data_IF_780640292919
#
_entry.id   IF_780640292919
#
_cell.length_a   1.000
_cell.length_b   1.000
_cell.length_c   1.000
_cell.angle_alpha   90.00
_cell.angle_beta   90.00
_cell.angle_gamma   90.00
#
_symmetry.space_group_name_H-M   'P 1'
#
loop_
_entity.id
_entity.type
_entity.pdbx_description
1 polymer ?
#
# COMPACT_ATOMS: atom_id res chain seq x y z
N UNK A 1 -30.72 -6.39 -0.72
CA UNK A 1 -30.30 -5.06 -0.72
C UNK A 1 -29.97 -4.54 0.05
N UNK A 2 -30.19 -4.19 1.50
CA UNK A 2 -29.80 -3.18 2.25
C UNK A 2 -28.60 -2.74 1.91
N UNK A 3 -27.44 -4.32 1.98
CA UNK A 3 -26.12 -3.76 2.43
C UNK A 3 -25.58 -3.18 0.62
N UNK A 4 -26.10 -3.06 -0.51
CA UNK A 4 -25.64 -2.79 -1.81
C UNK A 4 -26.01 -1.39 -1.86
N UNK A 5 -27.55 -1.07 -1.38
CA UNK A 5 -27.74 0.66 -0.96
C UNK A 5 -26.38 1.93 0.16
N UNK A 6 -26.47 0.42 1.19
CA UNK A 6 -24.88 1.25 1.80
C UNK A 6 -23.89 1.25 1.02
N UNK A 7 -22.92 0.52 0.55
CA UNK A 7 -22.50 0.36 -0.31
C UNK A 7 -22.07 1.53 -1.20
N UNK A 8 -23.19 1.46 -2.62
CA UNK A 8 -23.42 3.26 -3.11
C UNK A 8 -23.08 4.37 -2.74
N UNK A 9 -24.19 4.45 -1.38
CA UNK A 9 -23.83 5.58 -0.28
C UNK A 9 -22.65 5.78 0.35
N UNK A 10 -21.50 4.97 0.37
CA UNK A 10 -20.29 4.71 1.48
C UNK A 10 -19.35 5.59 0.00
N UNK A 11 -19.70 5.00 -1.24
CA UNK A 11 -18.90 5.23 -2.45
C UNK A 11 -19.81 6.96 -2.99
N UNK A 12 -20.21 6.96 -2.50
CA UNK A 12 -20.61 8.76 -2.87
C UNK A 12 -20.00 9.28 -1.88
N UNK A 13 -20.26 9.54 -0.69
CA UNK A 13 -19.75 10.64 0.35
C UNK A 13 -17.97 9.77 0.49
N UNK A 14 -17.25 9.13 -0.02
CA UNK A 14 -15.77 8.79 -0.19
C UNK A 14 -15.44 9.56 -1.55
N UNK A 15 -16.40 10.28 -2.73
CA UNK A 15 -15.98 10.74 -4.23
C UNK A 15 -16.15 12.05 -3.91
N UNK A 16 -17.26 12.50 -2.33
CA UNK A 16 -17.07 13.98 -2.06
C UNK A 16 -16.02 14.65 -1.37
N UNK A 17 -15.59 13.73 -0.58
CA UNK A 17 -14.67 13.78 0.45
C UNK A 17 -13.40 14.28 -0.28
N UNK A 18 -13.02 12.79 -1.04
CA UNK A 18 -12.08 13.45 -2.68
C UNK A 18 -11.99 14.38 -3.32
N UNK A 19 -13.46 14.94 -3.31
CA UNK A 19 -13.44 16.73 -3.88
C UNK A 19 -12.87 17.60 -3.36
N UNK A 20 -13.91 17.99 -2.12
CA UNK A 20 -13.59 18.41 -0.52
C UNK A 20 -12.14 18.72 -0.35
N UNK A 21 -11.31 17.34 -0.43
CA UNK A 21 -9.90 17.38 -0.72
C UNK A 21 -8.86 18.13 -1.65
N UNK A 22 -9.96 17.22 -2.62
CA UNK A 22 -8.66 18.45 -3.75
C UNK A 22 -8.58 19.87 -3.52
N UNK A 23 -10.06 20.47 -3.81
CA UNK A 23 -10.58 22.14 -3.02
C UNK A 23 -9.51 22.95 -1.91
N UNK A 24 -9.26 21.49 -1.07
CA UNK A 24 -8.33 22.20 -0.12
C UNK A 24 -7.10 22.13 -0.51
N UNK A 25 -6.34 21.54 -1.23
CA UNK A 25 -5.29 21.44 -1.44
C UNK A 25 -5.24 22.45 -2.76
N UNK A 26 -5.79 22.54 -3.55
CA UNK A 26 -5.49 24.06 -4.54
C UNK A 26 -5.80 25.37 -3.71
N UNK A 27 -6.45 25.74 -2.37
CA UNK A 27 -6.77 26.41 -1.84
C UNK A 27 -5.31 26.58 -1.20
N UNK A 28 -4.54 25.55 -0.69
CA UNK A 28 -3.31 25.64 -0.07
C UNK A 28 -1.77 26.17 -0.94
N UNK A 29 -2.27 25.89 -2.30
CA UNK A 29 -1.08 26.41 -3.33
C UNK A 29 -1.54 27.70 -3.35
N UNK A 30 -2.92 28.04 -3.53
CA UNK A 30 -3.31 29.27 -3.70
C UNK A 30 -2.17 30.35 -2.78
N UNK A 31 -2.42 29.94 -1.53
CA UNK A 31 -1.64 30.73 -0.05
C UNK A 31 -0.33 30.29 -0.10
N UNK A 32 0.01 29.52 -0.79
CA UNK A 32 1.88 29.11 -1.10
C UNK A 32 2.34 30.25 -1.92
N UNK A 33 1.48 30.33 -2.95
CA UNK A 33 1.76 31.37 -4.24
C UNK A 33 1.84 32.81 -3.52
N UNK A 34 0.88 33.08 -3.22
CA UNK A 34 0.22 34.46 -2.35
C UNK A 34 1.69 35.02 -1.23
N UNK A 35 2.05 34.04 0.02
CA UNK A 35 3.12 33.72 0.36
C UNK A 35 4.50 34.00 -0.13
N UNK A 36 4.97 33.70 -1.26
CA UNK A 36 5.98 33.39 -1.79
C UNK A 36 6.01 35.20 -2.25
N UNK A 37 4.74 35.52 -2.69
CA UNK A 37 5.14 36.72 -3.90
C UNK A 37 5.46 37.65 -2.96
N UNK A 38 4.29 38.16 -1.59
CA UNK A 38 4.93 38.59 -0.19
C UNK A 38 6.07 38.72 0.01
N UNK A 39 7.14 37.26 0.65
CA UNK A 39 8.54 37.47 0.74
C UNK A 39 9.10 37.61 -0.51
N UNK A 40 8.68 37.81 -1.32
CA UNK A 40 9.65 38.18 -3.17
C UNK A 40 9.23 40.04 -2.82
N UNK A 41 8.58 40.74 -2.21
CA UNK A 41 8.16 41.90 -2.18
C UNK A 41 9.14 42.28 -1.29
N UNK A 42 9.35 41.81 -0.22
CA UNK A 42 10.35 42.26 0.99
C UNK A 42 11.82 41.78 1.08
N UNK A 43 11.65 41.39 0.04
CA UNK A 43 13.17 41.28 -0.70
C UNK A 43 13.96 39.61 0.20
N UNK A 44 12.98 38.96 0.42
CA UNK A 44 13.70 37.79 1.42
C UNK A 44 13.44 36.92 0.57
N UNK A 45 15.01 36.39 -0.55
CA UNK A 45 15.00 35.44 -1.31
C UNK A 45 14.79 33.98 -0.48
N UNK A 46 13.20 33.45 -0.31
CA UNK A 46 13.09 31.94 -0.51
C UNK A 46 13.86 31.37 -1.38
N UNK A 47 14.18 30.28 -1.40
CA UNK A 47 14.80 29.47 -1.91
C UNK A 47 13.60 28.81 -3.35
N UNK A 48 13.32 29.54 -4.08
CA UNK A 48 12.76 29.85 -5.34
C UNK A 48 11.61 28.65 -5.71
N UNK A 49 13.40 27.85 -6.04
CA UNK A 49 13.08 26.28 -6.46
C UNK A 49 12.07 25.35 -5.40
N UNK A 50 12.41 25.47 -3.73
CA UNK A 50 11.72 25.02 -3.06
C UNK A 50 10.07 24.88 -3.08
N UNK A 51 9.89 26.43 -3.55
CA UNK A 51 8.25 27.19 -3.39
C UNK A 51 7.71 26.31 -4.44
N UNK A 52 8.57 26.39 -5.40
CA UNK A 52 7.66 25.92 -7.50
C UNK A 52 8.24 24.62 -6.83
N UNK A 53 8.52 23.68 -6.19
CA UNK A 53 8.51 22.23 -6.40
C UNK A 53 7.41 22.02 -5.63
N UNK A 54 7.06 22.39 -4.57
CA UNK A 54 5.64 22.65 -3.32
C UNK A 54 4.54 22.56 -4.26
N UNK A 55 4.64 23.65 -5.33
CA UNK A 55 3.23 24.39 -5.89
C UNK A 55 3.34 23.35 -7.37
N UNK A 56 3.99 22.90 -7.79
CA UNK A 56 4.05 21.16 -8.82
C UNK A 56 3.59 20.55 -8.32
N UNK A 57 4.04 20.05 -6.88
CA UNK A 57 3.55 18.81 -6.50
C UNK A 57 1.87 19.02 -5.68
N UNK A 58 1.68 19.97 -5.63
CA UNK A 58 0.62 20.34 -5.18
C UNK A 58 -0.72 20.37 -5.62
N UNK A 59 -0.23 20.66 -7.40
CA UNK A 59 -1.08 20.65 -8.31
C UNK A 59 -1.34 18.95 -8.98
N UNK A 60 0.16 18.41 -8.62
CA UNK A 60 -0.04 16.60 -8.93
C UNK A 60 -1.19 16.07 -8.14
N UNK A 61 -0.86 16.31 -6.74
CA UNK A 61 -1.71 15.83 -5.96
C UNK A 61 -2.71 15.95 -5.74
N UNK A 62 -3.52 17.45 -6.51
CA UNK A 62 -4.77 17.54 -6.75
C UNK A 62 -5.68 16.95 -7.92
N UNK A 63 -4.46 16.96 -8.98
CA UNK A 63 -4.95 16.10 -9.94
C UNK A 63 -5.47 14.36 -10.01
N UNK A 64 -4.06 13.75 -8.62
CA UNK A 64 -4.58 12.46 -8.08
C UNK A 64 -5.76 12.81 -7.68
N UNK A 65 -6.39 13.73 -6.72
CA UNK A 65 -7.24 13.78 -5.83
C UNK A 65 -8.62 13.97 -6.70
N UNK A 66 -8.67 14.37 -7.56
CA UNK A 66 -9.70 14.69 -9.08
C UNK A 66 -10.05 13.12 -9.65
N UNK A 67 -8.93 12.66 -9.95
CA UNK A 67 -9.11 11.33 -10.48
C UNK A 67 -9.29 10.23 -9.95
N UNK A 68 -9.31 10.27 -8.55
CA UNK A 68 -10.02 9.52 -7.52
C UNK A 68 -11.25 9.86 -7.54
N UNK A 69 -12.01 10.99 -7.38
CA UNK A 69 -13.22 11.26 -7.55
C UNK A 69 -13.92 10.61 -8.89
N UNK A 70 -13.46 10.60 -9.77
CA UNK A 70 -13.76 10.60 -11.10
C UNK A 70 -14.19 8.57 -11.22
N UNK A 71 -12.49 7.96 -10.70
CA UNK A 71 -13.07 6.71 -10.28
C UNK A 71 -13.84 6.15 -10.07
N UNK A 72 -14.36 6.78 -8.53
CA UNK A 72 -15.69 6.53 -7.56
C UNK A 72 -16.55 6.54 -7.98
N UNK A 73 -17.31 7.19 -8.76
CA UNK A 73 -18.10 7.90 -9.87
C UNK A 73 -18.54 6.91 -10.52
N UNK A 74 -17.42 6.68 -11.35
CA UNK A 74 -17.57 5.54 -12.06
C UNK A 74 -18.07 4.19 -11.68
N UNK A 75 -17.36 3.60 -10.47
CA UNK A 75 -17.53 2.33 -10.07
C UNK A 75 -19.40 2.21 -9.11
N UNK A 76 -19.51 3.66 -8.35
CA UNK A 76 -21.07 3.57 -8.25
C UNK A 76 -21.80 3.50 -9.51
N UNK A 77 -21.58 4.22 -11.13
CA UNK A 77 -22.66 3.77 -11.84
C UNK A 77 -22.25 2.40 -12.26
N UNK A 78 -21.18 2.20 -12.29
CA UNK A 78 -21.46 0.05 -12.54
C UNK A 78 -22.05 -0.63 -11.30
N UNK A 79 -22.04 -0.15 -10.00
CA UNK A 79 -22.72 -0.69 -9.04
C UNK A 79 -24.43 -0.84 -9.54
N UNK A 80 -25.03 0.97 -9.89
CA UNK A 80 -26.30 0.71 -10.18
C UNK A 80 -26.76 0.23 -11.44
N UNK A 81 -25.60 0.04 -12.38
CA UNK A 81 -25.71 -1.04 -13.30
C UNK A 81 -26.24 -2.24 -12.88
N UNK A 82 -25.42 -2.54 -12.15
CA UNK A 82 -25.25 -4.24 -11.35
C UNK A 82 -26.89 -4.65 -11.04
N UNK A 83 -27.11 -3.52 -10.21
CA UNK A 83 -28.52 -3.32 -9.48
C UNK A 83 -29.85 -3.92 -10.56
N UNK A 84 -29.64 -2.45 -11.51
CA UNK A 84 -30.76 -2.87 -12.73
C UNK A 84 -30.73 -4.29 -13.17
N UNK A 85 -29.75 -4.69 -13.73
CA UNK A 85 -29.52 -6.27 -14.27
C UNK A 85 -30.36 -7.16 -12.92
N UNK A 86 -30.08 -7.00 -11.90
CA UNK A 86 -30.56 -8.14 -10.87
C UNK A 86 -31.86 -8.02 -10.77
N UNK A 87 -32.63 -6.56 -10.39
CA UNK A 87 -34.14 -6.44 -10.85
C UNK A 87 -34.52 -6.75 -11.71
N UNK A 88 -33.91 -6.67 -13.39
CA UNK A 88 -34.58 -7.17 -14.34
C UNK A 88 -34.65 -8.80 -14.53
N UNK A 89 -33.41 -9.42 -13.87
CA UNK A 89 -33.41 -10.86 -13.72
C UNK A 89 -34.36 -11.18 -12.71
N UNK A 90 -34.71 -10.57 -11.71
CA UNK A 90 -35.97 -11.42 -11.03
C UNK A 90 -36.84 -10.67 -11.24
N UNK A 91 -37.65 -10.10 -12.22
CA UNK A 91 -38.56 -10.05 -12.34
C UNK A 91 -39.00 -10.98 -14.13
N UNK A 92 -38.09 -11.38 -14.14
CA UNK A 92 -38.31 -12.34 -15.43
C UNK A 92 -38.83 -13.78 -15.26
N UNK A 93 -39.18 -14.08 -13.97
CA UNK A 93 -39.84 -15.24 -13.45
C UNK A 93 -41.25 -15.22 -13.75
N UNK A 94 -41.82 -15.18 -14.95
CA UNK A 94 -43.30 -14.78 -15.22
C UNK A 94 -43.19 -15.41 -17.04
N UNK A 95 -44.14 -16.84 -16.61
CA UNK A 95 -44.75 -17.69 -18.10
C UNK A 95 -44.17 -18.13 -19.28
N UNK A 96 -43.50 -19.45 -19.17
CA UNK A 96 -43.12 -20.62 -19.95
C UNK A 96 -44.13 -21.58 -19.63
N UNK A 97 -45.41 -21.76 -20.16
CA UNK A 97 -46.13 -23.45 -19.50
C UNK A 97 -45.39 -23.67 -21.09
N UNK A 98 -45.87 -25.74 -21.64
CA UNK A 98 -46.15 -26.27 -20.42
C UNK A 98 -45.13 -28.21 -20.84
N UNK A 99 -45.77 -28.86 -19.69
CA UNK A 99 -45.45 -30.26 -20.45
C UNK A 99 -44.95 -31.39 -19.74
N UNK A 100 -45.32 -31.48 -18.58
CA UNK A 100 -45.59 -33.61 -18.59
C UNK A 100 -44.88 -34.28 -19.15
N UNK A 101 -43.96 -34.99 -18.07
CA UNK A 101 -43.92 -36.63 -17.88
C UNK A 101 -42.73 -37.27 -17.98
N UNK A 102 -42.98 -38.09 -16.62
CA UNK A 102 -42.10 -38.80 -16.72
C UNK A 102 -40.98 -39.34 -15.21
N UNK A 103 -41.27 -39.39 -14.56
CA UNK A 103 -40.45 -40.50 -13.57
C UNK A 103 -38.78 -41.30 -14.43
N UNK A 104 -37.81 -40.55 -13.29
CA UNK A 104 -36.99 -41.97 -13.13
C UNK A 104 -35.78 -41.73 -12.21
N UNK A 105 -35.88 -42.04 -11.16
CA UNK A 105 -34.47 -42.24 -10.44
C UNK A 105 -33.56 -41.26 -9.45
N UNK A 106 -33.28 -41.86 -8.06
CA UNK A 106 -32.24 -41.02 -7.68
C UNK A 106 -30.83 -41.37 -8.02
N UNK A 107 -30.19 -40.74 -8.65
CA UNK A 107 -28.86 -40.93 -9.41
C UNK A 107 -28.20 -40.21 -8.52
N UNK A 108 -27.31 -41.57 -7.44
CA UNK A 108 -25.87 -41.08 -6.50
C UNK A 108 -25.16 -39.64 -7.36
N UNK A 109 -25.19 -38.54 -6.49
CA UNK A 109 -24.06 -37.95 -6.54
C UNK A 109 -23.03 -37.69 -6.49
N UNK A 110 -21.89 -38.25 -7.48
CA UNK A 110 -20.95 -38.34 -7.02
C UNK A 110 -20.18 -37.04 -7.08
N UNK A 111 -19.61 -37.13 -5.35
CA UNK A 111 -18.39 -36.19 -4.86
C UNK A 111 -17.10 -35.99 -6.12
N UNK A 112 -17.47 -35.37 -7.13
CA UNK A 112 -16.16 -34.77 -8.14
C UNK A 112 -15.50 -33.94 -7.28
N UNK A 113 -14.83 -33.94 -6.25
CA UNK A 113 -13.87 -32.93 -5.45
C UNK A 113 -12.99 -32.49 -6.88
N UNK A 114 -13.16 -31.49 -7.74
CA UNK A 114 -12.53 -30.84 -8.71
C UNK A 114 -11.51 -30.35 -8.03
N UNK A 115 -9.86 -30.92 -8.06
CA UNK A 115 -8.87 -30.21 -7.61
C UNK A 115 -8.64 -29.08 -8.18
N UNK A 116 -9.26 -28.54 -7.96
CA UNK A 116 -9.12 -26.61 -8.76
C UNK A 116 -7.66 -26.78 -8.77
N UNK A 117 -7.33 -26.87 -9.79
CA UNK A 117 -5.40 -26.43 -10.35
C UNK A 117 -5.23 -25.07 -9.97
N UNK A 118 -4.60 -24.77 -8.89
CA UNK A 118 -3.95 -23.48 -8.80
C UNK A 118 -3.57 -22.23 -9.69
N UNK A 119 -4.26 -21.56 -9.86
CA UNK A 119 -4.30 -20.47 -10.83
C UNK A 119 -2.74 -19.90 -11.77
N UNK A 120 -2.38 -20.17 -12.63
CA UNK A 120 -1.17 -20.25 -13.10
C UNK A 120 -0.45 -19.03 -12.72
N UNK A 121 0.51 -18.85 -11.62
CA UNK A 121 1.72 -18.04 -11.40
C UNK A 121 1.71 -16.52 -12.45
N UNK A 122 1.61 -15.26 -12.45
CA UNK A 122 2.27 -14.81 -13.74
C UNK A 122 3.25 -14.09 -13.28
N UNK A 123 3.87 -13.34 -14.43
CA UNK A 123 5.46 -12.96 -14.36
C UNK A 123 6.82 -13.79 -13.65
N UNK A 124 7.89 -12.60 -12.96
CA UNK A 124 8.69 -13.65 -12.69
C UNK A 124 9.16 -14.92 -11.71
N UNK A 125 7.96 -14.66 -10.76
CA UNK A 125 7.72 -15.84 -9.69
C UNK A 125 7.38 -17.31 -10.74
N UNK A 126 6.79 -17.01 -11.87
CA UNK A 126 6.56 -18.36 -12.33
C UNK A 126 7.73 -19.29 -12.86
N UNK A 127 8.71 -18.59 -13.36
CA UNK A 127 9.85 -19.49 -13.59
C UNK A 127 10.84 -19.05 -12.91
N UNK A 128 10.86 -18.65 -11.29
CA UNK A 128 11.76 -18.78 -10.51
C UNK A 128 11.60 -19.25 -9.30
N UNK A 129 12.26 -20.03 -8.56
CA UNK A 129 12.11 -20.44 -7.15
C UNK A 129 12.60 -19.50 -5.94
N UNK A 130 11.33 -19.10 -5.47
CA UNK A 130 11.09 -17.66 -4.78
C UNK A 130 12.10 -18.12 -3.23
N UNK A 131 13.00 -17.27 -3.08
CA UNK A 131 13.46 -17.21 -1.52
C UNK A 131 13.25 -16.70 -0.35
N UNK A 132 12.91 -16.96 0.75
CA UNK A 132 12.35 -16.26 1.72
C UNK A 132 12.53 -14.63 1.97
N UNK A 133 12.02 -13.71 2.34
CA UNK A 133 12.74 -12.28 2.83
C UNK A 133 13.91 -12.60 3.17
N UNK A 134 15.01 -11.65 2.95
CA UNK A 134 16.47 -11.59 3.54
C UNK A 134 16.54 -10.83 4.72
N UNK A 135 17.28 -11.38 5.81
CA UNK A 135 17.30 -11.21 6.98
C UNK A 135 17.67 -9.65 7.89
N UNK A 136 18.18 -8.91 6.88
CA UNK A 136 18.27 -7.40 6.77
C UNK A 136 17.09 -6.14 6.50
N UNK A 137 15.54 -7.03 5.94
CA UNK A 137 14.98 -6.30 6.24
C UNK A 137 13.82 -6.61 7.39
N UNK A 138 14.07 -7.91 8.20
CA UNK A 138 13.07 -8.31 9.15
C UNK A 138 13.90 -7.11 10.82
N UNK A 139 12.77 -6.76 11.29
CA UNK A 139 13.51 -5.97 12.33
C UNK A 139 13.81 -6.70 13.28
N UNK A 140 13.87 -8.05 13.69
CA UNK A 140 14.29 -8.37 14.77
C UNK A 140 15.72 -9.41 14.52
N UNK A 141 15.89 -9.13 13.21
CA UNK A 141 17.34 -9.66 12.51
C UNK A 141 17.87 -8.18 12.10
N UNK A 142 17.44 -6.95 12.18
CA UNK A 142 18.17 -5.75 11.85
C UNK A 142 19.71 -5.76 13.06
N UNK A 143 20.69 -5.55 12.76
CA UNK A 143 21.81 -5.63 13.57
C UNK A 143 22.67 -4.29 13.12
N UNK A 144 23.30 -3.89 14.43
CA UNK A 144 24.55 -2.28 14.08
C UNK A 144 25.15 -2.67 12.87
N UNK A 145 25.52 -3.99 12.16
CA UNK A 145 26.65 -4.17 11.00
C UNK A 145 25.45 -4.04 9.94
N UNK A 146 24.29 -3.91 10.00
CA UNK A 146 23.33 -4.12 8.68
C UNK A 146 23.40 -3.10 7.68
N UNK A 147 23.67 -3.79 6.35
CA UNK A 147 23.69 -2.39 5.41
C UNK A 147 22.48 -1.90 5.25
N UNK A 148 23.29 -0.34 5.10
CA UNK A 148 22.68 0.77 5.20
C UNK A 148 22.26 1.10 3.74
N UNK A 149 21.43 0.82 2.47
CA UNK A 149 21.01 1.44 1.28
C UNK A 149 20.00 2.91 1.29
N UNK A 150 19.97 3.21 -0.02
CA UNK A 150 19.46 4.78 0.03
C UNK A 150 17.66 4.85 0.14
N UNK A 151 16.98 3.45 0.03
CA UNK A 151 15.77 3.11 0.68
C UNK A 151 15.78 1.85 0.78
N UNK A 152 15.44 1.57 2.05
CA UNK A 152 15.00 0.54 3.24
C UNK A 152 13.75 0.22 3.20
N UNK A 153 13.59 -1.12 3.37
CA UNK A 153 12.02 -1.22 4.02
C UNK A 153 12.29 -2.71 5.09
N UNK A 154 11.81 -1.94 6.68
CA UNK A 154 11.70 -2.88 7.61
C UNK A 154 10.52 -3.61 7.82
N UNK A 155 10.58 -4.67 7.69
CA UNK A 155 9.06 -5.55 8.36
C UNK A 155 8.84 -5.66 9.48
N UNK A 156 7.86 -5.01 10.02
CA UNK A 156 7.63 -5.00 11.33
C UNK A 156 6.79 -6.89 12.35
N UNK A 157 7.52 -7.39 13.30
CA UNK A 157 7.13 -8.28 13.82
C UNK A 157 5.90 -9.00 13.12
N UNK A 158 4.83 -8.35 13.18
CA UNK A 158 3.26 -9.22 13.31
C UNK A 158 3.12 -9.57 11.74
N UNK A 159 4.04 -9.20 11.06
CA UNK A 159 3.97 -9.63 9.19
C UNK A 159 4.34 -11.20 9.09
N UNK A 160 3.64 -12.26 8.85
CA UNK A 160 4.01 -13.80 8.04
C UNK A 160 4.55 -13.35 6.59
N UNK A 161 6.06 -13.09 7.00
CA UNK A 161 6.69 -12.89 5.45
C UNK A 161 6.59 -14.23 4.50
N UNK A 162 6.51 -15.36 5.32
CA UNK A 162 6.51 -16.92 4.69
C UNK A 162 5.15 -17.43 4.33
N UNK A 163 4.24 -17.25 4.78
CA UNK A 163 2.90 -17.23 4.82
C UNK A 163 2.47 -16.88 3.18
N UNK A 164 3.31 -15.50 3.41
CA UNK A 164 3.26 -14.60 1.87
C UNK A 164 3.65 -15.06 1.04
N UNK A 165 4.70 -15.37 0.64
CA UNK A 165 5.69 -15.95 -0.12
C UNK A 165 5.00 -17.61 -0.47
N UNK A 166 4.40 -18.00 0.41
CA UNK A 166 3.47 -19.17 -0.03
C UNK A 166 2.29 -18.71 -0.83
N UNK A 167 1.60 -18.14 -0.73
CA UNK A 167 0.70 -17.60 -1.38
C UNK A 167 1.12 -16.86 -2.71
N UNK A 168 2.18 -15.93 -3.03
CA UNK A 168 2.88 -15.67 -4.29
C UNK A 168 2.97 -16.94 -5.11
N UNK A 169 4.04 -18.26 -4.09
CA UNK A 169 4.20 -19.25 -4.93
C UNK A 169 2.68 -20.34 -5.31
N UNK A 170 1.75 -19.94 -4.54
CA UNK A 170 0.32 -20.26 -4.99
C UNK A 170 -0.40 -19.95 -6.29
N UNK A 171 0.28 -18.94 -6.78
CA UNK A 171 -0.43 -17.72 -7.51
C UNK A 171 -1.71 -16.77 -6.91
N UNK A 172 -1.73 -16.85 -5.59
CA UNK A 172 -2.69 -16.15 -4.95
C UNK A 172 -2.67 -14.80 -4.64
N UNK A 173 -1.09 -14.11 -5.19
CA UNK A 173 -1.09 -12.91 -5.35
C UNK A 173 -1.58 -12.33 -6.32
N UNK A 174 -1.55 -11.21 -6.13
CA UNK A 174 -2.32 -10.20 -7.58
C UNK A 174 -0.31 -9.54 -7.98
N UNK A 175 -0.49 -10.33 -9.47
CA UNK A 175 1.02 -9.68 -10.21
C UNK A 175 0.65 -7.85 -10.45
N UNK A 176 1.38 -7.14 -10.14
CA UNK A 176 1.06 -6.08 -10.72
C UNK A 176 1.48 -5.26 -12.34
N UNK A 177 3.36 -5.37 -12.09
CA UNK A 177 3.99 -5.21 -13.06
C UNK A 177 5.62 -5.60 -13.07
N UNK A 178 6.17 -6.05 -14.25
CA UNK A 178 7.51 -6.39 -14.00
C UNK A 178 7.64 -7.43 -12.56
N UNK A 179 8.14 -7.17 -11.95
CA UNK A 179 8.70 -8.22 -10.96
C UNK A 179 7.89 -8.20 -9.31
N UNK A 180 6.59 -6.79 -9.73
CA UNK A 180 6.02 -6.57 -8.22
C UNK A 180 4.87 -7.31 -8.30
N UNK A 181 4.55 -7.86 -6.91
CA UNK A 181 3.34 -8.43 -6.51
C UNK A 181 2.90 -8.29 -5.46
N UNK A 182 1.38 -8.16 -5.36
CA UNK A 182 0.39 -7.68 -4.28
C UNK A 182 -0.16 -9.14 -3.19
N UNK A 183 0.08 -9.03 -1.88
CA UNK A 183 -0.64 -10.37 -1.30
C UNK A 183 -0.90 -9.41 -0.13
N UNK A 184 -2.21 -9.80 0.44
CA UNK A 184 -2.46 -9.14 1.89
C UNK A 184 -2.46 -7.82 1.91
N UNK A 185 -2.60 -7.42 0.93
CA UNK A 185 -2.11 -5.17 0.92
C UNK A 185 -0.82 -5.62 1.19
N UNK A 186 0.16 -6.38 0.87
CA UNK A 186 1.68 -6.13 1.06
C UNK A 186 2.66 -6.10 -0.54
N UNK A 187 2.63 -5.06 -0.40
CA UNK A 187 3.97 -5.02 -2.14
C UNK A 187 5.29 -5.46 -2.06
N UNK A 188 5.58 -6.55 -2.87
CA UNK A 188 6.51 -7.35 -2.86
C UNK A 188 7.28 -7.26 -4.38
N UNK A 189 8.72 -7.33 -3.91
CA UNK A 189 9.55 -7.49 -5.35
C UNK A 189 9.92 -8.53 -5.58
N UNK A 190 10.68 -9.59 -6.91
CA UNK A 190 11.31 -10.44 -6.61
C UNK A 190 12.13 -10.24 -7.61
N UNK A 191 13.41 -10.58 -7.07
CA UNK A 191 14.55 -10.30 -7.75
C UNK A 191 14.86 -11.29 -8.48
N UNK A 192 15.37 -10.92 -10.16
CA UNK A 192 15.31 -11.91 -11.00
C UNK A 192 17.01 -11.66 -11.70
N UNK A 193 17.67 -13.09 -11.63
CA UNK A 193 17.44 -14.97 -11.51
C UNK A 193 17.43 -15.02 -10.48
N UNK A 194 18.14 -14.53 -8.85
CA UNK A 194 18.07 -14.91 -7.82
C UNK A 194 17.17 -15.26 -7.23
N UNK A 195 15.47 -15.21 -7.38
CA UNK A 195 14.32 -15.33 -6.74
C UNK A 195 14.40 -14.36 -5.46
N UNK A 196 15.18 -13.83 -5.19
CA UNK A 196 15.18 -13.14 -3.58
C UNK A 196 14.23 -12.44 -3.65
N UNK A 197 12.92 -12.64 -2.70
CA UNK A 197 12.02 -11.62 -2.57
C UNK A 197 12.37 -10.39 -1.40
N UNK A 198 11.77 -9.48 -1.63
CA UNK A 198 11.80 -8.10 -1.02
C UNK A 198 11.04 -7.47 -0.71
N UNK A 199 10.97 -6.77 0.38
CA UNK A 199 9.45 -6.10 0.69
C UNK A 199 10.27 -4.34 0.57
N UNK A 200 8.58 -3.87 -0.20
CA UNK A 200 8.61 -2.66 -1.39
C UNK A 200 7.86 -1.54 -0.28
N UNK A 201 6.28 -2.00 0.03
CA UNK A 201 5.60 -0.81 0.60
C UNK A 201 4.17 -1.73 1.34
N UNK A 202 3.43 -1.67 1.72
CA UNK A 202 2.29 -1.87 2.46
C UNK A 202 2.46 -1.98 4.10
N UNK A 203 1.13 -2.31 4.41
CA UNK A 203 0.76 -2.87 5.78
C UNK A 203 1.82 -3.75 6.30
N UNK A 204 2.01 -3.44 7.86
CA UNK A 204 3.55 -4.08 8.55
C UNK A 204 4.65 -3.79 7.81
N UNK A 205 4.99 -2.72 6.74
CA UNK A 205 6.32 -2.45 6.18
C UNK A 205 6.21 -1.04 6.49
N UNK A 206 7.66 -0.89 6.84
CA UNK A 206 8.11 0.82 7.16
C UNK A 206 8.87 1.05 5.96
N UNK A 207 8.66 1.92 5.41
CA UNK A 207 9.90 2.68 4.47
C UNK A 207 10.77 3.56 4.67
N UNK A 208 12.03 3.44 4.85
CA UNK A 208 13.12 4.14 5.54
C UNK A 208 14.12 4.63 4.74
N UNK A 209 14.38 5.63 4.56
CA UNK A 209 15.06 6.48 3.51
C UNK A 209 16.54 5.87 4.75
N UNK A 210 17.95 6.49 3.92
CA UNK A 210 19.08 6.37 4.31
C UNK A 210 19.72 6.73 5.71
N UNK A 211 19.25 7.55 6.30
CA UNK A 211 19.52 8.58 7.69
C UNK A 211 18.16 7.57 8.69
N UNK A 212 17.02 7.64 8.63
CA UNK A 212 16.06 7.29 9.15
C UNK A 212 16.57 5.23 9.80
N UNK A 213 16.94 4.99 8.73
CA UNK A 213 17.33 3.52 8.94
C UNK A 213 18.75 3.68 9.57
N UNK A 214 19.49 4.47 9.83
CA UNK A 214 20.60 4.39 10.50
C UNK A 214 20.17 5.11 11.57
N UNK A 215 19.30 5.61 12.13
CA UNK A 215 18.79 6.33 13.66
C UNK A 215 18.15 5.14 14.21
N UNK A 216 16.85 4.12 13.21
CA UNK A 216 16.51 3.07 13.68
C UNK A 216 17.64 2.22 14.29
N UNK A 217 19.01 2.05 13.39
CA UNK A 217 19.58 0.66 13.86
C UNK A 217 20.39 1.37 15.36
N UNK A 218 20.44 2.47 15.23
CA UNK A 218 21.03 3.29 17.06
C UNK A 218 20.06 3.14 17.88
N UNK A 219 18.78 2.95 17.78
CA UNK A 219 17.88 2.81 19.18
C UNK A 219 17.48 1.66 18.87
N UNK A 220 17.69 0.73 18.10
CA UNK A 220 18.00 -1.06 18.48
C UNK A 220 19.12 -1.27 18.85
N UNK A 221 20.24 -0.24 19.07
CA UNK A 221 21.61 -0.33 19.61
C UNK A 221 21.31 -0.87 21.22
N UNK A 222 20.38 0.57 21.67
CA UNK A 222 20.18 1.60 22.82
C UNK A 222 19.36 0.91 23.23
N UNK A 223 18.20 -0.01 23.08
CA UNK A 223 16.94 0.05 23.53
C UNK A 223 15.89 0.59 23.59
N UNK A 224 15.90 1.58 22.73
CA UNK A 224 14.94 2.72 22.01
C UNK A 224 15.31 3.94 22.82
N UNK A 225 16.71 4.42 23.78
CA UNK A 225 17.04 5.35 24.01
C UNK A 225 17.59 6.52 22.65
N UNK A 226 16.89 7.55 22.39
CA UNK A 226 17.20 8.14 21.55
C UNK A 226 18.85 9.01 22.38
N UNK A 227 18.65 9.36 23.53
CA UNK A 227 19.39 10.52 24.01
C UNK A 227 20.75 9.23 24.10
N UNK A 228 20.86 8.13 24.50
CA UNK A 228 22.02 7.60 24.24
C UNK A 228 22.54 6.86 22.74
N UNK A 229 21.26 6.84 21.95
CA UNK A 229 21.47 6.62 20.98
C UNK A 229 22.30 7.70 19.81
N UNK A 230 21.89 8.60 19.90
CA UNK A 230 22.46 10.19 19.34
C UNK A 230 23.95 10.33 19.75
N UNK A 231 24.60 9.54 21.19
CA UNK A 231 25.91 9.68 21.45
C UNK A 231 26.85 8.82 20.68
N UNK A 232 26.29 7.81 20.24
CA UNK A 232 26.62 6.40 19.06
C UNK A 232 27.63 6.78 18.40
N UNK A 233 29.19 6.49 18.55
CA UNK A 233 30.17 6.95 17.80
C UNK A 233 29.96 6.73 16.36
N UNK A 234 28.99 5.62 15.87
CA UNK A 234 29.61 5.21 14.89
C UNK A 234 28.11 5.58 14.11
N UNK A 235 27.26 6.85 14.81
CA UNK A 235 26.24 7.93 14.39
C UNK A 235 27.33 8.96 13.69
N UNK A 236 27.88 8.99 14.57
CA UNK A 236 28.62 10.51 14.97
C UNK A 236 28.80 11.35 13.51
N UNK A 237 29.40 10.78 12.43
CA UNK A 237 29.64 10.99 10.91
C UNK A 237 27.64 11.60 9.79
N UNK A 238 26.89 11.11 10.78
CA UNK A 238 25.56 11.56 10.14
C UNK A 238 24.41 12.76 10.90
N UNK A 239 25.14 12.55 12.65
CA UNK A 239 24.58 13.50 13.41
C UNK A 239 24.40 14.79 12.46
N UNK A 240 24.74 15.17 11.89
CA UNK A 240 24.71 17.25 11.18
C UNK A 240 23.16 16.79 10.34
N UNK A 241 23.16 15.24 9.63
CA UNK A 241 21.70 15.25 8.90
C UNK A 241 21.07 14.63 9.41
N UNK A 242 20.89 14.11 10.21
CA UNK A 242 19.50 13.70 11.53
C UNK A 242 18.70 14.94 12.03
N UNK A 243 18.30 15.14 11.20
CA UNK A 243 17.02 15.98 11.74
C UNK A 243 15.81 15.51 12.84
N UNK A 244 15.09 16.07 14.10
CA UNK A 244 14.02 15.46 14.67
C UNK A 244 13.36 14.52 14.02
N UNK A 245 12.85 15.15 13.00
CA UNK A 245 11.92 14.09 11.91
C UNK A 245 12.28 12.52 11.42
N UNK A 246 13.82 12.56 11.63
CA UNK A 246 14.56 11.67 11.32
C UNK A 246 14.01 10.61 12.56
N UNK A 247 14.31 11.18 13.66
CA UNK A 247 13.94 10.74 14.83
C UNK A 247 12.90 9.92 15.59
N UNK A 248 11.81 10.61 14.64
CA UNK A 248 10.77 10.66 14.88
C UNK A 248 10.18 9.36 14.02
N UNK A 249 11.01 9.34 12.98
CA UNK A 249 10.14 8.36 12.11
C UNK A 249 10.89 7.01 12.73
N UNK A 250 11.84 7.24 12.93
CA UNK A 250 12.85 5.70 13.16
C UNK A 250 12.07 5.63 14.78
N UNK A 251 11.86 6.13 15.48
CA UNK A 251 11.31 5.77 16.69
C UNK A 251 10.00 5.41 16.38
N UNK A 252 9.18 6.14 15.90
CA UNK A 252 7.99 5.13 15.16
C UNK A 252 7.67 3.71 14.64
N UNK A 253 8.98 3.85 14.23
CA UNK A 253 9.00 2.43 13.31
C UNK A 253 9.32 1.51 14.57
N UNK A 254 10.18 2.00 15.62
CA UNK A 254 10.82 1.30 16.78
C UNK A 254 9.51 0.68 17.47
N UNK A 255 8.86 1.65 17.75
CA UNK A 255 7.69 1.93 19.28
C UNK A 255 6.14 0.64 18.48
N UNK A 256 5.92 0.83 16.93
CA UNK A 256 5.33 -0.10 16.23
C UNK A 256 5.58 -1.18 16.18
N UNK A 257 7.12 -1.67 16.46
CA UNK A 257 7.50 -3.17 15.96
C UNK A 257 7.42 -3.61 17.65
N UNK A 258 7.24 -2.85 18.52
CA UNK A 258 7.77 -3.02 19.86
C UNK A 258 5.72 -3.58 20.39
N UNK A 259 4.92 -3.19 19.52
CA UNK A 259 3.31 -2.95 20.11
C UNK A 259 3.30 -1.98 21.27
N UNK A 260 3.79 -1.17 21.21
CA UNK A 260 3.68 0.35 21.65
C UNK A 260 2.91 1.37 20.86
N UNK A 261 2.52 1.68 19.68
CA UNK A 261 2.01 2.22 18.93
C UNK A 261 0.54 2.54 19.00
#
# INVERSE_FOLDING_TARGET
MSNVDEASGSVGANAESARELAGGITSSKDLLEQLAAQLAAIGVDVKSNQTQAASDRAEELAGHANALADALDALRAQVDALKALIVTASGSTGSATLSRGSSLRPASFPLTGASQEPPPIKGPAASTTLKPVGKRHLFGQIRPKSPVKAKNTVVLPHVDTDADIAAIKAGRATHLRDNLYEVNGRTYGVETPSGTVYPVRGEGFAEMNKLEFTALKALLAHGGDRASAERDPRIARFRRHMTDRTWEHARSVFDRAQGRA
#
